data_IF_568291552558
#
_entry.id   IF_568291552558
#
_cell.length_a   1.000
_cell.length_b   1.000
_cell.length_c   1.000
_cell.angle_alpha   90.00
_cell.angle_beta   90.00
_cell.angle_gamma   90.00
#
_symmetry.space_group_name_H-M   'P 1'
#
loop_
_entity.id
_entity.type
_entity.pdbx_description
1 polymer ?
#
# COMPACT_ATOMS: atom_id res chain seq x y z
N UNK A 1 -4.07 -1.80 25.67
CA UNK A 1 -5.31 -2.20 26.12
C UNK A 1 -5.64 -3.51 24.94
N UNK A 2 -4.88 -3.51 23.93
CA UNK A 2 -5.51 -4.47 23.06
C UNK A 2 -4.14 -5.59 22.93
N UNK A 3 -3.27 -5.39 23.20
CA UNK A 3 -1.68 -6.03 23.07
C UNK A 3 -2.03 -7.47 23.81
N UNK A 4 -3.31 -7.44 25.30
CA UNK A 4 -3.43 -8.60 25.74
C UNK A 4 -4.08 -9.75 25.37
N UNK A 5 -4.80 -9.26 24.14
CA UNK A 5 -6.15 -10.03 23.37
C UNK A 5 -5.56 -11.05 22.19
N UNK A 6 -4.21 -10.00 21.68
CA UNK A 6 -4.02 -10.73 20.31
C UNK A 6 -2.37 -10.98 20.76
N UNK A 7 -2.10 -12.22 20.89
CA UNK A 7 -1.15 -12.36 21.53
C UNK A 7 -0.14 -12.24 20.38
N UNK A 8 1.26 -12.36 20.91
CA UNK A 8 2.58 -11.71 20.93
C UNK A 8 2.62 -12.63 18.91
N UNK A 9 2.07 -12.52 17.74
CA UNK A 9 2.62 -12.96 16.55
C UNK A 9 2.84 -11.75 15.64
N UNK A 10 3.54 -11.47 15.28
CA UNK A 10 4.14 -10.09 14.22
C UNK A 10 3.59 -10.53 12.89
N UNK A 11 2.69 -11.79 13.01
CA UNK A 11 2.11 -12.24 11.70
C UNK A 11 0.73 -12.54 11.47
N UNK A 12 -0.42 -11.16 12.24
CA UNK A 12 -1.32 -11.01 11.75
C UNK A 12 -1.85 -10.83 10.25
N UNK A 13 -2.80 -11.31 10.19
CA UNK A 13 -3.70 -11.45 8.68
C UNK A 13 -4.15 -10.07 8.68
N UNK A 14 -4.15 -9.37 7.43
CA UNK A 14 -4.89 -7.98 6.94
C UNK A 14 -5.89 -7.90 7.70
N UNK A 15 -6.88 -8.57 7.76
CA UNK A 15 -8.49 -8.89 8.71
C UNK A 15 -8.13 -8.34 10.09
N UNK A 16 -7.14 -9.38 10.72
CA UNK A 16 -6.81 -9.61 12.05
C UNK A 16 -6.35 -7.91 12.71
N UNK A 17 -5.14 -6.99 11.96
CA UNK A 17 -4.63 -6.31 11.93
C UNK A 17 -5.65 -5.27 12.05
N UNK A 18 -6.64 -5.00 11.30
CA UNK A 18 -7.62 -4.27 11.17
C UNK A 18 -8.94 -3.53 12.28
N UNK A 19 -8.89 -4.87 13.43
CA UNK A 19 -9.96 -4.87 14.27
C UNK A 19 -9.03 -4.13 15.65
N UNK A 20 -8.31 -3.63 15.57
CA UNK A 20 -7.14 -3.17 16.73
C UNK A 20 -8.11 -1.42 16.80
N UNK A 21 -7.97 -0.74 17.50
CA UNK A 21 -8.38 0.51 17.72
C UNK A 21 -7.64 1.60 17.14
N UNK A 22 -7.01 1.33 17.08
CA UNK A 22 -5.48 2.13 16.04
C UNK A 22 -6.24 1.97 14.77
N UNK A 23 -6.53 0.90 13.91
CA UNK A 23 -6.90 0.46 12.85
C UNK A 23 -8.24 0.90 12.45
N UNK A 24 -9.17 1.14 13.66
CA UNK A 24 -10.27 1.69 13.34
C UNK A 24 -10.34 3.04 13.19
N UNK A 25 -9.28 4.10 13.88
CA UNK A 25 -8.89 5.50 13.78
C UNK A 25 -8.40 5.89 12.89
N UNK A 26 -7.52 5.27 12.27
CA UNK A 26 -6.15 5.82 11.21
C UNK A 26 -6.04 5.02 10.47
N UNK A 27 -6.47 3.37 10.41
CA UNK A 27 -5.93 2.75 9.65
C UNK A 27 -6.84 3.31 8.37
N UNK A 28 -6.37 2.46 6.94
CA UNK A 28 -6.61 2.56 5.67
C UNK A 28 -6.14 1.51 4.86
N UNK A 29 -6.32 1.29 3.53
CA UNK A 29 -5.77 0.41 2.58
C UNK A 29 -5.32 0.98 1.59
N UNK A 30 -4.00 1.12 0.94
CA UNK A 30 -3.58 1.11 -0.14
C UNK A 30 -3.71 0.28 -1.73
N UNK A 31 -4.07 0.20 -2.36
CA UNK A 31 -4.34 -0.49 -3.54
C UNK A 31 -3.45 -0.21 -4.69
N UNK A 32 -2.51 -0.95 -4.68
CA UNK A 32 -1.58 -1.25 -5.75
C UNK A 32 -1.95 -1.64 -6.88
N UNK A 33 -1.66 -1.43 -8.03
CA UNK A 33 -2.22 -1.73 -9.70
C UNK A 33 -1.26 -2.26 -10.38
N UNK A 34 -0.94 -3.26 -11.45
CA UNK A 34 0.07 -3.50 -11.99
C UNK A 34 -0.76 -3.90 -13.37
N UNK A 35 -0.63 -3.24 -13.81
CA UNK A 35 -1.28 -3.75 -15.77
C UNK A 35 -0.45 -4.03 -16.62
N UNK A 36 -0.10 -5.53 -16.76
CA UNK A 36 0.73 -5.83 -17.57
C UNK A 36 0.41 -5.30 -19.49
N UNK A 37 1.48 -4.62 -19.92
CA UNK A 37 1.42 -4.08 -20.96
C UNK A 37 1.19 -5.09 -22.56
N UNK A 38 2.22 -6.37 -22.45
CA UNK A 38 1.93 -7.43 -23.22
C UNK A 38 1.08 -8.26 -23.23
N UNK A 39 0.73 -8.59 -21.91
CA UNK A 39 -0.22 -9.96 -21.53
C UNK A 39 -1.62 -9.70 -21.20
N UNK A 40 -1.80 -8.27 -20.61
CA UNK A 40 -3.09 -7.67 -20.33
C UNK A 40 -3.84 -7.69 -19.28
N UNK A 41 -3.04 -8.74 -18.06
CA UNK A 41 -3.55 -8.90 -16.76
C UNK A 41 -2.85 -8.21 -16.08
N UNK A 42 -4.06 -7.54 -15.08
CA UNK A 42 -4.31 -7.24 -13.58
C UNK A 42 -4.12 -7.66 -12.61
N UNK A 43 -3.21 -6.86 -11.55
CA UNK A 43 -2.57 -7.25 -10.57
C UNK A 43 -2.81 -6.78 -9.87
N UNK A 44 -3.96 -6.82 -8.88
CA UNK A 44 -4.26 -5.94 -7.83
C UNK A 44 -3.53 -6.08 -6.47
N UNK A 45 -3.40 -5.69 -5.55
CA UNK A 45 -2.68 -6.17 -3.87
C UNK A 45 -3.04 -4.90 -2.83
N UNK A 46 -3.50 -5.17 -2.35
CA UNK A 46 -3.75 -4.52 -0.73
C UNK A 46 -3.53 -4.32 0.12
N UNK A 47 -2.56 -3.55 0.96
CA UNK A 47 -1.41 -3.20 1.96
C UNK A 47 -2.49 -2.27 3.03
N UNK A 48 -2.65 -2.49 4.10
CA UNK A 48 -2.79 -1.55 5.40
C UNK A 48 -1.83 -0.66 5.49
N UNK A 49 -2.13 0.13 5.89
CA UNK A 49 -1.44 1.48 6.48
C UNK A 49 -1.86 2.46 7.50
N UNK A 50 -1.10 3.50 8.33
CA UNK A 50 -1.36 3.88 9.54
C UNK A 50 -0.91 5.23 9.36
N UNK A 51 -0.06 5.41 8.14
CA UNK A 51 0.50 6.50 7.66
C UNK A 51 0.94 6.59 5.99
N UNK A 52 0.87 7.59 5.55
CA UNK A 52 1.87 7.53 4.08
C UNK A 52 2.72 8.66 4.03
N UNK A 53 3.78 7.89 3.48
CA UNK A 53 5.18 8.18 3.25
C UNK A 53 5.34 9.52 1.98
N UNK A 54 5.49 10.74 2.22
CA UNK A 54 5.45 11.66 1.18
C UNK A 54 6.69 11.93 0.84
N UNK A 55 7.32 12.50 -0.71
CA UNK A 55 8.24 12.79 -0.82
C UNK A 55 8.03 14.41 -1.20
N UNK A 56 8.66 15.28 0.21
CA UNK A 56 8.29 16.84 0.25
C UNK A 56 9.75 17.51 -0.54
N UNK A 57 10.94 16.85 -1.42
CA UNK A 57 11.80 17.65 -2.07
C UNK A 57 11.19 18.37 -3.42
N UNK A 58 10.57 17.58 -4.32
CA UNK A 58 9.86 18.05 -5.51
C UNK A 58 8.70 18.53 -5.40
N UNK A 59 7.87 18.52 -4.21
CA UNK A 59 6.59 18.94 -4.07
C UNK A 59 6.24 20.24 -3.40
N UNK A 60 5.71 21.24 -4.11
CA UNK A 60 5.47 22.49 -3.74
C UNK A 60 4.16 22.83 -3.18
N UNK A 61 3.60 21.16 -2.24
CA UNK A 61 2.19 21.47 -1.28
C UNK A 61 1.84 20.14 -1.00
N UNK A 62 1.04 19.78 0.15
CA UNK A 62 0.61 18.66 0.16
C UNK A 62 -0.18 17.96 -0.66
N UNK A 63 -1.08 18.73 -1.56
CA UNK A 63 -1.44 18.47 -2.26
C UNK A 63 -0.65 17.66 -3.74
N UNK A 64 0.37 18.85 -4.27
CA UNK A 64 1.36 18.20 -4.56
C UNK A 64 1.93 16.73 -4.30
N UNK A 65 2.47 16.77 -3.40
CA UNK A 65 3.04 15.25 -2.89
C UNK A 65 2.27 14.29 -2.90
N UNK A 66 0.78 14.35 -2.40
CA UNK A 66 -0.18 13.28 -2.91
C UNK A 66 -0.37 13.04 -4.23
N UNK A 67 -0.55 13.64 -4.51
CA UNK A 67 -0.56 13.71 -6.50
C UNK A 67 0.55 12.80 -7.07
N UNK A 68 1.53 13.08 -6.27
CA UNK A 68 3.23 12.27 -7.40
C UNK A 68 3.21 11.16 -6.19
N UNK A 69 2.32 10.91 -4.57
CA UNK A 69 2.64 9.61 -4.74
C UNK A 69 1.30 8.36 -5.11
N UNK A 70 0.56 8.91 -5.75
CA UNK A 70 -0.29 7.82 -6.56
C UNK A 70 -0.29 8.28 -7.78
N UNK A 71 0.52 8.79 -8.38
CA UNK A 71 1.10 8.77 -9.65
C UNK A 71 1.60 7.29 -10.28
N UNK A 72 0.54 7.01 -11.57
CA UNK A 72 1.15 5.79 -11.83
C UNK A 72 3.06 5.67 -12.44
N UNK A 73 3.78 4.47 -12.47
CA UNK A 73 5.08 4.51 -12.63
C UNK A 73 5.42 3.55 -13.73
N UNK A 74 5.43 3.47 -14.40
CA UNK A 74 6.20 2.64 -15.72
C UNK A 74 7.36 1.64 -14.83
N UNK A 75 7.09 0.35 -15.31
CA UNK A 75 8.25 -0.46 -14.78
C UNK A 75 8.87 -1.49 -16.06
N UNK A 76 9.95 -1.21 -15.84
CA UNK A 76 10.68 -1.85 -17.32
C UNK A 76 12.09 -2.56 -16.91
N UNK A 77 12.93 -3.01 -17.93
CA UNK A 77 14.03 -3.59 -17.32
C UNK A 77 14.33 -4.51 -16.05
N UNK A 78 14.93 -4.65 -14.91
CA UNK A 78 15.05 -5.53 -13.95
C UNK A 78 13.66 -5.06 -13.03
N UNK A 79 12.93 -4.35 -12.72
CA UNK A 79 11.76 -3.83 -12.10
C UNK A 79 10.43 -4.28 -13.10
N UNK A 80 10.73 -5.01 -13.92
CA UNK A 80 9.72 -6.14 -14.79
C UNK A 80 8.56 -6.61 -13.60
N UNK A 81 7.37 -6.49 -13.61
CA UNK A 81 6.51 -6.88 -12.77
C UNK A 81 6.42 -8.49 -13.27
N UNK A 82 6.56 -9.45 -12.75
CA UNK A 82 6.66 -10.84 -13.29
C UNK A 82 5.13 -11.38 -13.31
N UNK A 83 4.34 -11.58 -14.02
CA UNK A 83 2.85 -11.94 -14.69
C UNK A 83 3.22 -13.67 -14.47
N UNK A 84 2.22 -13.99 -13.70
CA UNK A 84 2.44 -15.63 -13.84
C UNK A 84 1.50 -16.45 -14.56
N UNK A 85 1.88 -16.13 -16.12
CA UNK A 85 1.19 -16.24 -16.93
C UNK A 85 1.82 -17.37 -17.90
#
# INVERSE_FOLDING_TARGET
MQRACLGASNDLDISSQSTTIVHQIFGGFLRSRVICFSCKAISDSYEAFLDVPLDIKAASSLTAALEDFVTPEHLDGENCFQCSK
#
